data_IF_983527118215
#
_entry.id   IF_983527118215
#
_cell.length_a   1.000
_cell.length_b   1.000
_cell.length_c   1.000
_cell.angle_alpha   90.00
_cell.angle_beta   90.00
_cell.angle_gamma   90.00
#
_symmetry.space_group_name_H-M   'P 1'
#
loop_
_entity.id
_entity.type
_entity.pdbx_description
1 polymer ?
#
# COMPACT_ATOMS: atom_id res chain seq x y z
N UNK A 1 -18.88 9.93 -16.73
CA UNK A 1 -18.19 9.35 -15.04
C UNK A 1 -17.64 10.56 -14.54
N UNK A 2 -18.14 10.67 -13.25
CA UNK A 2 -17.38 11.51 -12.15
C UNK A 2 -16.30 11.10 -12.04
N UNK A 3 -15.52 12.29 -13.07
CA UNK A 3 -13.81 12.23 -12.80
C UNK A 3 -13.35 12.50 -11.45
N UNK A 4 -12.98 12.02 -11.01
CA UNK A 4 -12.01 11.43 -9.86
C UNK A 4 -10.77 13.27 -9.66
N UNK A 5 -11.09 14.55 -9.21
CA UNK A 5 -10.29 15.56 -9.43
C UNK A 5 -9.27 15.55 -8.11
N UNK A 6 -9.40 14.68 -6.81
CA UNK A 6 -8.44 14.71 -5.90
C UNK A 6 -8.43 13.68 -5.16
N UNK A 7 -6.98 13.25 -4.97
CA UNK A 7 -6.35 12.51 -4.55
C UNK A 7 -5.75 12.18 -3.55
N UNK A 8 -5.88 11.83 -2.35
CA UNK A 8 -5.44 11.87 -0.87
C UNK A 8 -4.10 10.78 -1.13
N UNK A 9 -2.69 11.12 -0.77
CA UNK A 9 -1.96 10.37 -0.24
C UNK A 9 -1.50 10.30 1.43
N UNK A 10 -1.38 9.13 2.15
CA UNK A 10 -1.05 8.65 3.23
C UNK A 10 0.82 8.42 3.05
N UNK A 11 1.62 8.82 3.18
CA UNK A 11 2.77 8.72 3.24
C UNK A 11 3.49 8.70 4.82
N UNK A 12 4.68 7.45 5.13
CA UNK A 12 5.19 7.50 6.51
C UNK A 12 6.61 8.38 5.96
N UNK A 13 6.20 9.63 7.07
CA UNK A 13 7.99 10.37 6.21
C UNK A 13 9.15 9.83 6.23
N UNK A 14 9.34 8.54 7.32
CA UNK A 14 10.43 8.19 7.69
C UNK A 14 10.71 7.00 6.78
N UNK A 15 9.89 6.90 5.87
CA UNK A 15 10.13 5.92 4.42
C UNK A 15 11.19 6.24 3.59
N UNK A 16 12.36 5.31 3.62
CA UNK A 16 13.11 5.49 2.42
C UNK A 16 12.69 5.79 1.11
N UNK A 17 11.49 5.02 0.56
CA UNK A 17 10.86 5.12 -0.73
C UNK A 17 10.14 6.03 -1.20
N UNK A 18 9.75 6.68 0.23
CA UNK A 18 8.76 7.54 0.18
C UNK A 18 9.07 9.27 -0.94
N UNK A 19 9.91 9.41 -0.81
CA UNK A 19 10.69 10.13 -2.26
C UNK A 19 10.37 9.71 -3.67
N UNK A 20 10.48 9.08 -3.76
CA UNK A 20 10.26 8.28 -5.45
C UNK A 20 9.18 7.79 -5.73
N UNK A 21 8.25 7.78 -4.56
CA UNK A 21 7.14 7.41 -4.94
C UNK A 21 5.70 8.77 -5.08
N UNK A 22 6.22 9.63 -4.43
CA UNK A 22 5.94 11.23 -4.15
C UNK A 22 5.76 11.85 -5.76
N UNK A 23 7.37 12.10 -6.34
CA UNK A 23 7.83 11.68 -7.54
C UNK A 23 7.05 11.44 -8.58
N UNK A 24 7.23 10.05 -8.69
CA UNK A 24 6.36 9.25 -9.65
C UNK A 24 4.92 9.86 -9.30
N UNK A 25 4.07 10.08 -8.44
CA UNK A 25 2.88 9.75 -8.16
C UNK A 25 2.25 11.33 -8.95
N UNK A 26 3.19 12.14 -8.55
CA UNK A 26 3.47 13.48 -9.04
C UNK A 26 3.22 13.80 -10.01
N UNK A 27 3.78 13.20 -11.62
CA UNK A 27 4.18 13.34 -12.25
C UNK A 27 3.09 12.28 -13.05
N UNK A 28 2.63 11.29 -12.56
CA UNK A 28 1.03 10.66 -13.21
C UNK A 28 0.09 11.78 -12.81
N UNK A 29 -0.86 12.36 -11.87
CA UNK A 29 -1.16 13.23 -10.75
C UNK A 29 -1.68 14.34 -12.56
N UNK A 30 0.00 15.08 -12.58
CA UNK A 30 0.06 16.23 -13.66
C UNK A 30 -0.62 16.25 -14.93
N UNK A 31 -0.37 14.45 -15.19
CA UNK A 31 -0.56 13.91 -16.75
C UNK A 31 -2.22 13.97 -16.62
N UNK A 32 -3.01 13.68 -15.55
CA UNK A 32 -4.21 13.20 -15.46
C UNK A 32 -5.16 14.26 -15.20
N UNK A 33 -4.41 15.98 -14.67
CA UNK A 33 -4.99 17.07 -14.34
C UNK A 33 -5.44 16.57 -12.71
N UNK A 34 -5.45 15.60 -11.95
CA UNK A 34 -5.31 15.36 -10.72
C UNK A 34 -4.83 16.04 -9.23
N UNK A 35 -5.31 16.95 -8.65
CA UNK A 35 -4.80 17.56 -7.58
C UNK A 35 -4.25 16.23 -6.36
N UNK A 36 -3.32 16.17 -5.95
CA UNK A 36 -2.90 15.35 -4.75
C UNK A 36 -2.43 16.59 -3.71
N UNK A 37 -3.60 15.50 -2.57
CA UNK A 37 -3.71 16.02 -0.92
C UNK A 37 -2.16 15.20 -0.55
N UNK A 38 -1.40 15.39 0.12
CA UNK A 38 -0.58 14.74 1.42
C UNK A 38 -0.87 14.72 2.74
N UNK A 39 -0.57 13.67 3.19
CA UNK A 39 -0.71 13.56 4.70
C UNK A 39 0.42 12.78 5.25
N UNK A 40 1.13 13.03 6.23
CA UNK A 40 2.06 12.30 6.84
C UNK A 40 1.72 11.89 8.05
N UNK A 41 2.47 10.00 8.26
CA UNK A 41 1.93 9.65 9.33
C UNK A 41 2.61 8.50 9.65
N UNK A 42 3.51 8.19 11.06
CA UNK A 42 4.31 7.94 11.63
C UNK A 42 3.69 6.96 12.60
N UNK A 43 2.39 6.79 13.00
CA UNK A 43 1.56 6.65 14.22
C UNK A 43 0.59 5.58 14.13
N UNK A 44 -0.54 5.30 14.64
CA UNK A 44 -1.45 4.98 15.00
C UNK A 44 -2.48 6.11 14.81
N UNK A 45 -2.06 7.07 15.83
CA UNK A 45 -2.86 8.57 16.12
C UNK A 45 -2.79 9.11 14.72
N UNK A 46 -1.91 9.30 14.48
CA UNK A 46 -1.29 10.18 12.92
C UNK A 46 -2.26 9.77 11.52
N UNK A 47 -2.28 8.52 11.43
CA UNK A 47 -3.07 7.43 10.33
C UNK A 47 -4.57 7.96 10.37
N UNK A 48 -4.86 8.07 11.89
CA UNK A 48 -6.24 8.59 12.72
C UNK A 48 -6.35 9.85 11.69
N UNK A 49 -5.58 10.84 11.89
CA UNK A 49 -6.06 12.03 11.95
C UNK A 49 -5.57 12.66 10.57
N UNK A 50 -4.85 11.67 10.07
CA UNK A 50 -4.32 12.07 8.00
C UNK A 50 -5.28 11.63 7.27
N UNK A 51 -5.98 10.43 7.69
CA UNK A 51 -7.20 9.71 6.49
C UNK A 51 -8.32 10.73 6.79
N UNK A 52 -8.63 11.13 8.49
CA UNK A 52 -9.55 13.03 8.67
C UNK A 52 -9.99 14.07 8.08
N UNK A 53 -8.15 14.53 8.18
CA UNK A 53 -7.86 15.84 7.31
C UNK A 53 -7.94 15.21 5.79
N UNK A 54 -7.51 14.54 5.06
CA UNK A 54 -7.70 13.81 4.08
C UNK A 54 -9.21 13.81 3.34
N UNK A 55 -10.20 14.04 4.27
CA UNK A 55 -11.42 13.68 3.80
C UNK A 55 -11.90 15.49 3.97
N UNK A 56 -11.73 16.25 4.82
CA UNK A 56 -11.85 16.94 5.28
C UNK A 56 -11.26 18.14 4.19
N UNK A 57 -9.94 18.10 3.51
CA UNK A 57 -9.82 18.72 2.32
C UNK A 57 -10.62 18.48 1.05
N UNK A 58 -11.14 17.39 1.00
CA UNK A 58 -11.91 16.60 -0.37
C UNK A 58 -11.32 15.99 -1.01
N UNK A 59 -10.37 15.24 -0.44
CA UNK A 59 -10.08 13.62 -1.05
C UNK A 59 -11.28 12.83 -1.45
N UNK A 60 -11.18 12.89 -2.92
CA UNK A 60 -12.52 11.87 -3.08
C UNK A 60 -12.13 10.23 -3.11
N UNK A 61 -10.86 10.21 -3.22
CA UNK A 61 -9.82 8.39 -2.75
C UNK A 61 -8.67 8.68 -1.80
N UNK A 62 -8.74 7.81 -1.05
CA UNK A 62 -7.04 7.99 -0.39
C UNK A 62 -6.50 6.44 -1.01
N UNK A 63 -5.24 7.00 -1.54
CA UNK A 63 -3.86 6.11 -2.17
C UNK A 63 -2.74 5.90 -0.79
N UNK A 64 -2.70 4.71 -0.01
CA UNK A 64 -2.08 4.68 1.12
C UNK A 64 -0.62 3.93 0.15
N UNK A 65 0.71 4.48 0.61
CA UNK A 65 2.08 4.18 0.15
C UNK A 65 2.47 3.46 0.85
N UNK A 66 2.75 2.12 0.12
CA UNK A 66 3.73 0.78 0.63
C UNK A 66 4.46 1.26 2.09
N UNK A 67 4.13 0.55 3.25
CA UNK A 67 5.54 1.16 4.21
C UNK A 67 5.07 -0.26 5.00
N UNK A 68 5.86 -0.74 6.08
CA UNK A 68 5.72 -1.23 7.33
C UNK A 68 4.98 -0.91 8.31
N UNK A 69 5.00 0.31 8.19
CA UNK A 69 3.91 0.51 9.45
C UNK A 69 2.34 0.56 8.84
N UNK A 70 2.19 0.69 8.00
CA UNK A 70 1.34 0.89 7.12
C UNK A 70 0.40 -0.85 6.74
N UNK A 71 1.57 -1.40 7.06
CA UNK A 71 1.17 -3.06 6.69
C UNK A 71 1.18 -3.73 7.77
N UNK A 72 1.45 -3.12 8.70
CA UNK A 72 0.81 -3.63 10.65
C UNK A 72 -0.39 -2.84 10.57
N UNK A 73 -0.70 -1.97 10.26
CA UNK A 73 -1.77 -1.66 10.55
C UNK A 73 -2.91 -1.28 9.55
N UNK A 74 -2.85 -2.78 8.87
CA UNK A 74 -3.97 -2.74 7.41
C UNK A 74 -5.51 -2.74 7.79
N UNK A 75 -5.60 -3.58 9.05
CA UNK A 75 -6.91 -3.59 9.51
C UNK A 75 -7.58 -2.25 10.37
N UNK A 76 -6.76 -1.70 10.58
CA UNK A 76 -7.14 -0.44 11.56
C UNK A 76 -7.27 1.14 10.17
N UNK A 77 -6.38 1.00 9.23
CA UNK A 77 -6.73 2.04 8.04
C UNK A 77 -8.10 1.44 7.43
N UNK A 78 -7.77 0.21 7.07
CA UNK A 78 -9.49 -0.64 6.46
C UNK A 78 -10.62 0.08 7.38
N UNK A 79 -10.65 -0.17 8.30
CA UNK A 79 -11.88 0.35 9.14
C UNK A 79 -11.60 2.05 9.59
N UNK A 80 -10.69 2.77 9.20
CA UNK A 80 -11.27 4.09 9.20
C UNK A 80 -11.31 4.49 7.91
N UNK A 81 -10.95 4.37 7.11
CA UNK A 81 -12.16 4.76 5.29
C UNK A 81 -12.90 4.10 5.30
N UNK A 82 -13.47 3.13 5.82
CA UNK A 82 -14.84 2.85 6.01
C UNK A 82 -15.75 3.69 6.89
N UNK A 83 -15.13 3.84 7.80
CA UNK A 83 -15.85 5.10 9.09
C UNK A 83 -16.21 6.19 8.18
N UNK A 84 -14.71 6.73 7.51
CA UNK A 84 -14.69 8.20 6.95
C UNK A 84 -15.62 8.08 5.72
N UNK A 85 -15.83 6.82 5.52
CA UNK A 85 -16.48 6.29 3.95
C UNK A 85 -15.94 7.54 2.90
N UNK A 86 -14.49 6.97 2.93
CA UNK A 86 -13.38 6.88 1.81
C UNK A 86 -13.05 6.48 0.97
N UNK A 87 -13.38 6.09 -0.25
CA UNK A 87 -12.54 4.90 -1.21
C UNK A 87 -11.29 5.22 -1.03
N UNK A 88 -10.56 3.74 -0.59
CA UNK A 88 -9.64 3.28 -0.58
C UNK A 88 -9.04 2.81 -1.23
N UNK A 89 -7.36 3.18 -1.80
CA UNK A 89 -6.65 1.91 -2.50
C UNK A 89 -4.88 1.27 -1.52
N UNK A 90 -4.17 0.66 -1.73
CA UNK A 90 -3.40 0.13 -1.17
C UNK A 90 -2.94 -0.92 -1.45
N UNK A 91 -1.13 -1.32 -2.11
CA UNK A 91 -0.43 -2.02 -2.97
C UNK A 91 -0.68 -3.47 -2.50
N UNK A 92 -1.52 -3.82 -1.77
CA UNK A 92 -1.51 -4.88 -0.88
C UNK A 92 -2.63 -5.31 -1.03
N UNK A 93 -2.80 -7.17 -1.24
CA UNK A 93 -4.58 -8.02 -1.24
C UNK A 93 -4.90 -7.88 0.29
N UNK A 94 -4.26 -7.97 0.92
CA UNK A 94 -4.45 -8.21 2.74
C UNK A 94 -5.42 -7.20 3.08
N UNK A 95 -5.12 -5.56 2.54
CA UNK A 95 -5.80 -4.75 2.68
C UNK A 95 -7.78 -5.14 2.31
N UNK A 96 -7.94 -5.64 1.39
CA UNK A 96 -8.71 -5.88 0.09
C UNK A 96 -9.19 -7.01 1.42
N UNK A 97 -8.76 -8.24 1.77
CA UNK A 97 -9.37 -8.32 2.83
C UNK A 97 -9.62 -8.34 4.02
N UNK A 98 -8.74 -6.97 4.51
CA UNK A 98 -9.66 -6.51 6.08
C UNK A 98 -10.54 -5.51 5.61
N UNK A 99 -11.19 -5.85 4.55
CA UNK A 99 -12.57 -4.54 4.28
C UNK A 99 -12.36 -3.42 3.48
N UNK A 100 -11.07 -3.30 3.25
CA UNK A 100 -10.72 -2.17 2.07
C UNK A 100 -11.16 -2.39 0.68
N UNK A 101 -11.32 -1.08 0.42
CA UNK A 101 -12.27 -0.82 -1.03
C UNK A 101 -11.84 -1.96 -2.34
N UNK A 102 -10.14 -1.67 -2.53
CA UNK A 102 -9.35 -2.14 -3.44
C UNK A 102 -7.71 -2.29 -3.26
N UNK A 103 -7.59 -3.19 -3.46
CA UNK A 103 -5.67 -3.18 -3.56
C UNK A 103 -5.91 -3.56 -5.22
N UNK A 104 -4.38 -2.44 -4.78
CA UNK A 104 -3.90 -2.82 -6.73
C UNK A 104 -2.27 -2.92 -6.40
N UNK A 105 -1.52 -4.31 -6.71
CA UNK A 105 -0.23 -4.42 -6.13
C UNK A 105 0.33 -5.74 -7.40
N UNK A 106 1.40 -5.95 -6.81
CA UNK A 106 2.34 -7.51 -7.20
C UNK A 106 1.98 -8.25 -6.14
N UNK A 107 1.44 -9.30 -6.66
CA UNK A 107 0.73 -11.12 -5.87
C UNK A 107 2.23 -11.23 -5.23
N UNK A 108 2.41 -11.10 -3.89
CA UNK A 108 3.79 -11.57 -3.27
C UNK A 108 3.72 -13.19 -3.08
N UNK A 109 3.04 -13.81 -3.83
CA UNK A 109 3.15 -15.11 -3.77
C UNK A 109 3.47 -15.55 -4.79
N UNK A 110 3.17 -15.06 -5.85
CA UNK A 110 3.35 -15.30 -7.81
C UNK A 110 4.73 -14.11 -7.64
N UNK A 111 5.24 -13.33 -6.82
CA UNK A 111 6.65 -12.28 -7.47
C UNK A 111 7.49 -13.71 -6.13
N UNK A 112 7.25 -14.16 -4.91
CA UNK A 112 7.96 -15.25 -4.69
C UNK A 112 8.26 -16.48 -5.38
N UNK A 113 7.19 -17.31 -6.22
CA UNK A 113 6.95 -17.91 -6.80
C UNK A 113 8.29 -17.68 -8.22
N UNK A 114 7.65 -16.45 -8.74
CA UNK A 114 8.54 -16.26 -9.88
C UNK A 114 10.21 -16.35 -9.39
N UNK A 115 10.43 -15.42 -8.40
CA UNK A 115 11.90 -15.77 -7.84
C UNK A 115 12.79 -16.96 -7.88
N UNK A 116 11.48 -17.86 -6.71
CA UNK A 116 12.00 -19.35 -7.20
C UNK A 116 12.36 -20.06 -7.82
N UNK A 117 11.57 -20.18 -9.30
CA UNK A 117 11.69 -20.11 -10.76
C UNK A 117 13.40 -19.58 -11.01
N UNK A 118 13.22 -18.65 -11.49
CA UNK A 118 14.09 -18.03 -11.62
C UNK A 118 15.43 -18.23 -10.92
N UNK A 119 15.70 -18.71 -9.71
CA UNK A 119 16.66 -19.15 -9.03
C UNK A 119 17.10 -20.30 -9.35
N UNK A 120 16.13 -21.39 -9.83
CA UNK A 120 16.32 -22.84 -9.86
C UNK A 120 16.84 -22.76 -11.15
N UNK A 121 16.07 -21.51 -12.13
CA UNK A 121 17.01 -21.74 -13.90
C UNK A 121 18.49 -21.67 -13.51
N UNK A 122 18.41 -20.46 -12.77
CA UNK A 122 20.52 -20.05 -12.53
C UNK A 122 21.36 -21.20 -12.42
N UNK A 123 20.61 -22.88 -11.61
CA UNK A 123 21.69 -23.63 -11.24
C UNK A 123 22.35 -23.71 -9.85
N UNK A 124 21.44 -23.05 -9.12
CA UNK A 124 21.98 -23.08 -7.58
C UNK A 124 21.66 -23.92 -7.00
N UNK A 125 22.17 -24.27 -5.87
CA UNK A 125 22.79 -25.81 -5.94
C UNK A 125 21.23 -25.80 -4.61
N UNK A 126 20.94 -27.68 -3.95
CA UNK A 126 19.93 -27.74 -3.78
C UNK A 126 19.23 -27.01 -2.21
N UNK A 127 20.92 -26.69 -1.65
CA UNK A 127 20.84 -26.03 0.06
C UNK A 127 19.95 -24.80 -0.42
N UNK A 128 19.34 -24.18 -0.93
CA UNK A 128 18.28 -23.16 -1.21
C UNK A 128 16.97 -23.89 -0.97
N UNK A 129 16.65 -24.59 -1.45
CA UNK A 129 15.11 -25.23 -1.10
C UNK A 129 14.57 -25.62 -0.14
N UNK A 130 15.80 -26.21 0.94
CA UNK A 130 15.50 -26.19 2.34
C UNK A 130 15.12 -24.68 2.93
N UNK A 131 15.81 -23.91 2.81
CA UNK A 131 15.83 -22.82 3.03
C UNK A 131 14.15 -22.02 2.65
N UNK A 132 13.56 -22.66 1.62
CA UNK A 132 12.33 -21.87 1.35
C UNK A 132 11.51 -23.02 1.47
N UNK A 133 11.33 -23.98 1.98
CA UNK A 133 10.56 -25.03 2.31
C UNK A 133 9.66 -24.46 3.23
N UNK A 134 8.56 -24.37 3.12
CA UNK A 134 7.27 -23.44 4.04
C UNK A 134 7.51 -24.39 5.33
N UNK A 135 8.08 -22.93 6.71
CA UNK A 135 8.22 -23.37 7.75
C UNK A 135 6.65 -24.30 8.36
N UNK A 136 6.72 -24.75 9.37
CA UNK A 136 5.20 -25.62 9.95
C UNK A 136 5.06 -24.66 10.89
N UNK A 137 3.51 -23.87 10.43
CA UNK A 137 3.31 -22.66 12.01
C UNK A 137 3.42 -23.68 13.12
N UNK A 138 4.21 -23.26 14.18
CA UNK A 138 4.36 -23.32 15.12
C UNK A 138 2.91 -23.21 16.13
N UNK A 139 2.15 -24.29 16.31
CA UNK A 139 0.97 -23.73 17.14
C UNK A 139 1.18 -23.12 18.32
#
# INVERSE_FOLDING_TARGET
>A
MPSVSRVGLLANPGSSTRGAHLNSLGGAAQQLEVGLLVTNASSSEEIERGIAVLKDQGAEAVLILPDSLFISRVVLIASLAATHRVPSIFALREFAEAGGMMSYGTNREESFRSTVTFIDKMGLDASWRRLLAPQPCAR
#
